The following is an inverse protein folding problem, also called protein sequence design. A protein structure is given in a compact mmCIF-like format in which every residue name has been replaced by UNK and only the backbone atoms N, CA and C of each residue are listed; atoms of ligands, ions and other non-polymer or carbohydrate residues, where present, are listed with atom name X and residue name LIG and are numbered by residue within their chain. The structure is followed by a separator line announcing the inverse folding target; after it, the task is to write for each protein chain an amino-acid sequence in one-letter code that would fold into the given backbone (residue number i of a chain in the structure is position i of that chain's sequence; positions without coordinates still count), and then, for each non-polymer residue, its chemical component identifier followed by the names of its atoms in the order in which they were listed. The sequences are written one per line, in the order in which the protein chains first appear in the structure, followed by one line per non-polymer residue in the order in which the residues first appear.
data_IF_733843798700
#
_entry.id   IF_733843798700
#
_cell.length_a   1.000
_cell.length_b   1.000
_cell.length_c   1.000
_cell.angle_alpha   90.00
_cell.angle_beta   90.00
_cell.angle_gamma   90.00
#
_symmetry.space_group_name_H-M   'P 1'
#
loop_
_entity.id
_entity.type
_entity.pdbx_description
1 polymer ?
#
# COMPACT_ATOMS: atom_id res chain seq x y z
N UNK A 1 -23.06 39.84 -19.32
CA UNK A 1 -23.91 39.10 -17.97
C UNK A 1 -24.46 37.66 -18.48
N UNK A 2 -24.36 37.26 -19.84
CA UNK A 2 -23.95 35.59 -19.76
C UNK A 2 -22.58 34.88 -19.96
N UNK A 3 -21.94 35.99 -20.76
CA UNK A 3 -20.60 35.12 -20.67
C UNK A 3 -19.85 35.24 -19.37
N UNK A 4 -19.84 36.22 -18.57
CA UNK A 4 -19.00 36.49 -17.23
C UNK A 4 -19.78 35.30 -16.12
N UNK A 5 -20.70 35.05 -16.42
CA UNK A 5 -21.39 33.76 -15.79
C UNK A 5 -20.91 32.55 -16.42
N UNK A 6 -21.10 31.81 -17.34
CA UNK A 6 -19.78 31.09 -18.63
C UNK A 6 -18.67 30.99 -18.18
N UNK A 7 -18.00 32.10 -17.68
CA UNK A 7 -16.45 31.49 -17.08
C UNK A 7 -16.04 31.13 -15.69
N UNK A 8 -17.21 31.73 -15.01
CA UNK A 8 -17.46 31.22 -13.56
C UNK A 8 -17.55 29.65 -13.51
N UNK A 9 -18.57 29.14 -14.56
CA UNK A 9 -19.00 27.66 -14.16
C UNK A 9 -18.03 26.93 -14.77
N UNK A 10 -16.79 27.32 -15.67
CA UNK A 10 -15.19 26.39 -15.86
C UNK A 10 -14.30 26.49 -14.96
N UNK A 11 -14.28 27.48 -13.79
CA UNK A 11 -13.08 27.86 -13.00
C UNK A 11 -13.45 26.34 -11.76
N UNK A 12 -14.82 26.15 -11.76
CA UNK A 12 -14.75 24.74 -10.36
C UNK A 12 -14.57 23.72 -11.00
N UNK A 13 -14.65 23.71 -12.44
CA UNK A 13 -14.09 21.89 -12.86
C UNK A 13 -12.85 21.92 -13.29
N UNK A 14 -11.79 23.13 -13.14
CA UNK A 14 -10.12 22.92 -13.06
C UNK A 14 -9.36 22.46 -11.78
N UNK A 15 -10.47 22.93 -11.09
CA UNK A 15 -10.13 22.40 -9.24
C UNK A 15 -10.54 20.53 -9.48
N UNK A 16 -9.75 19.94 -10.64
CA UNK A 16 -9.84 18.76 -9.46
C UNK A 16 -8.87 18.92 -8.12
N UNK A 17 -9.43 18.70 -7.04
CA UNK A 17 -8.58 18.04 -6.33
C UNK A 17 -7.98 17.02 -6.25
N UNK A 18 -6.68 17.16 -6.84
CA UNK A 18 -5.49 16.09 -7.15
C UNK A 18 -5.60 16.16 -5.35
N UNK A 19 -6.67 15.05 -4.36
CA UNK A 19 -6.73 14.77 -3.48
C UNK A 19 -5.41 13.70 -3.66
N UNK A 20 -4.52 14.21 -2.85
CA UNK A 20 -3.86 13.25 -2.02
C UNK A 20 -3.91 12.47 -1.81
N UNK A 21 -4.94 11.54 -2.18
CA UNK A 21 -5.17 9.85 -2.13
C UNK A 21 -4.50 8.81 -2.37
N UNK A 22 -3.59 9.16 -0.55
CA UNK A 22 -3.21 7.86 -0.39
C UNK A 22 -3.06 6.76 -0.97
N UNK A 23 -2.15 6.07 -1.83
CA UNK A 23 -2.13 4.82 -2.31
C UNK A 23 -2.63 3.48 -1.31
N UNK A 24 -3.78 2.67 -2.08
CA UNK A 24 -4.31 1.85 -0.74
C UNK A 24 -2.66 0.97 -0.35
N UNK A 25 -1.69 0.51 -0.80
CA UNK A 25 -0.21 1.03 -0.73
C UNK A 25 0.25 1.57 0.91
N UNK A 26 0.15 3.41 0.84
CA UNK A 26 0.74 3.78 1.24
C UNK A 26 -0.21 3.72 2.74
N UNK A 27 -1.90 3.73 2.84
CA UNK A 27 -2.48 3.52 3.58
C UNK A 27 -2.26 2.05 4.66
N UNK A 28 -1.63 1.18 3.92
CA UNK A 28 -1.37 -0.30 4.25
C UNK A 28 0.06 -0.16 5.43
N UNK A 29 0.93 0.49 4.66
CA UNK A 29 1.86 0.90 5.20
C UNK A 29 1.62 1.47 6.42
N UNK A 30 0.51 2.52 6.59
CA UNK A 30 0.57 3.41 7.80
C UNK A 30 -0.20 2.70 8.91
N UNK A 31 -0.80 1.92 8.51
CA UNK A 31 -1.85 0.75 9.64
C UNK A 31 -0.92 -0.56 9.95
N UNK A 32 -0.22 -0.64 9.42
CA UNK A 32 1.09 -1.61 9.53
C UNK A 32 2.12 -0.95 10.71
N UNK A 33 2.27 -0.03 10.56
CA UNK A 33 3.31 0.98 11.21
C UNK A 33 2.40 1.39 12.24
N UNK A 34 1.19 1.50 12.64
CA UNK A 34 0.12 2.29 13.40
C UNK A 34 -0.27 0.43 14.27
N UNK A 35 0.37 -0.68 14.11
CA UNK A 35 0.39 -2.02 14.88
C UNK A 35 -0.85 -2.76 14.52
N UNK A 36 -1.29 -1.79 13.57
CA UNK A 36 -3.22 -2.58 12.73
C UNK A 36 -2.86 -3.59 11.91
N UNK A 37 -2.58 -4.88 12.60
CA UNK A 37 -1.50 -5.82 11.39
C UNK A 37 -2.97 -6.61 10.50
N UNK A 38 -3.78 -6.77 10.86
CA UNK A 38 -4.89 -7.27 10.33
C UNK A 38 -5.56 -6.08 9.05
N UNK A 39 -5.81 -5.15 9.60
CA UNK A 39 -6.51 -4.07 8.63
C UNK A 39 -5.03 -4.08 7.51
N UNK A 40 -3.91 -3.94 7.83
CA UNK A 40 -2.54 -4.01 7.53
C UNK A 40 -2.90 -4.83 5.71
N UNK A 41 -2.87 -6.15 6.34
CA UNK A 41 -2.70 -7.39 5.92
C UNK A 41 -4.11 -7.54 4.78
N UNK A 42 -4.97 -6.86 5.19
CA UNK A 42 -6.46 -7.03 4.42
C UNK A 42 -6.36 -6.40 3.38
N UNK A 43 -5.91 -5.16 3.12
CA UNK A 43 -4.96 -4.30 2.27
C UNK A 43 -4.25 -4.63 1.19
N UNK A 44 -3.31 -5.13 1.42
CA UNK A 44 -1.87 -5.95 1.03
C UNK A 44 -2.28 -6.95 0.09
N UNK A 45 -3.08 -7.90 0.60
CA UNK A 45 -3.58 -9.06 -0.01
C UNK A 45 -4.71 -8.66 -1.31
N UNK A 46 -5.42 -7.87 -0.85
CA UNK A 46 -6.46 -7.14 -1.99
C UNK A 46 -5.40 -6.14 -3.11
N UNK A 47 -4.30 -5.86 -2.84
CA UNK A 47 -3.28 -5.45 -3.94
C UNK A 47 -2.65 -6.29 -4.37
N UNK A 48 -1.94 -7.53 -3.79
CA UNK A 48 -1.12 -8.29 -4.14
C UNK A 48 -2.05 -9.06 -5.59
N UNK A 49 -3.28 -9.70 -5.06
CA UNK A 49 -3.88 -9.93 -6.01
C UNK A 49 -3.95 -9.45 -7.49
N UNK A 50 -3.95 -7.86 -7.20
CA UNK A 50 -3.65 -7.37 -8.50
C UNK A 50 -2.29 -7.00 -9.28
N UNK A 51 -1.36 -6.84 -8.06
CA UNK A 51 0.26 -6.97 -8.82
C UNK A 51 0.73 -7.87 -7.62
N UNK A 52 1.59 -9.20 -8.02
CA UNK A 52 1.91 -9.87 -7.04
C UNK A 52 3.24 -9.13 -7.01
N UNK A 53 3.71 -8.31 -5.48
CA UNK A 53 5.15 -8.09 -5.77
C UNK A 53 5.80 -8.49 -4.39
N UNK A 54 7.37 -9.14 -4.82
CA UNK A 54 7.91 -9.40 -3.37
C UNK A 54 8.07 -8.54 -2.02
N UNK A 55 8.05 -7.08 -2.31
CA UNK A 55 7.57 -6.76 -1.20
C UNK A 55 6.33 -6.68 -0.30
N UNK A 56 5.52 -6.85 -1.20
CA UNK A 56 3.66 -7.01 -0.53
C UNK A 56 3.84 -8.24 0.52
N UNK A 57 4.21 -8.95 -0.62
CA UNK A 57 4.29 -10.37 0.51
C UNK A 57 5.45 -10.57 1.55
N UNK A 58 6.50 -9.91 1.51
CA UNK A 58 6.94 -9.10 2.95
C UNK A 58 6.74 -8.96 3.66
N UNK A 59 6.09 -7.83 3.26
CA UNK A 59 5.27 -6.81 4.44
C UNK A 59 4.04 -8.43 5.36
N UNK A 60 3.56 -8.60 4.40
CA UNK A 60 2.09 -9.39 4.83
C UNK A 60 2.64 -10.86 5.70
N UNK A 61 3.91 -11.23 5.55
CA UNK A 61 4.69 -12.38 6.43
C UNK A 61 5.52 -11.69 7.38
N UNK A 62 5.56 -10.63 7.82
CA UNK A 62 6.37 -9.78 8.63
C UNK A 62 5.11 -9.44 9.93
N UNK A 63 4.14 -9.04 8.99
CA UNK A 63 2.72 -8.65 9.91
C UNK A 63 2.37 -10.39 10.93
N UNK A 64 1.82 -11.12 10.00
CA UNK A 64 1.96 -12.27 10.78
C UNK A 64 2.92 -13.05 11.52
N UNK A 65 4.28 -12.44 11.47
CA UNK A 65 5.23 -12.92 12.10
C UNK A 65 5.05 -11.96 13.70
N UNK A 66 4.68 -10.70 13.33
CA UNK A 66 4.59 -9.77 14.68
C UNK A 66 3.27 -10.45 15.42
N UNK A 67 2.14 -10.76 14.78
CA UNK A 67 0.66 -11.64 15.30
C UNK A 67 0.84 -13.01 15.65
N UNK A 68 2.46 -13.60 15.88
CA UNK A 68 2.52 -14.95 16.15
C UNK A 68 1.79 -15.56 15.56
N UNK A 69 2.07 -15.53 14.30
CA UNK A 69 1.24 -16.50 13.25
C UNK A 69 2.41 -17.21 12.59
N UNK A 70 3.03 -18.16 12.86
CA UNK A 70 4.69 -18.61 11.79
C UNK A 70 4.16 -19.36 11.09
N UNK A 71 3.09 -19.99 10.71
CA UNK A 71 2.56 -20.81 9.49
C UNK A 71 2.04 -19.74 8.53
N UNK A 72 1.31 -18.66 8.93
CA UNK A 72 1.00 -18.06 7.61
C UNK A 72 2.34 -17.16 7.28
N UNK A 73 3.27 -16.71 8.24
CA UNK A 73 4.43 -16.13 8.09
C UNK A 73 4.99 -16.55 6.82
N UNK A 74 5.74 -17.78 7.22
CA UNK A 74 6.16 -18.58 6.72
C UNK A 74 5.92 -18.54 5.14
N UNK A 75 4.18 -19.09 4.68
CA UNK A 75 3.51 -18.76 3.96
C UNK A 75 4.26 -17.75 2.46
N UNK A 76 3.72 -16.18 3.31
CA UNK A 76 4.19 -15.36 2.97
C UNK A 76 5.62 -15.15 2.46
N UNK A 77 6.85 -15.24 3.43
CA UNK A 77 7.85 -15.29 3.15
C UNK A 77 8.42 -16.16 1.56
N UNK A 78 7.87 -17.77 1.33
CA UNK A 78 8.12 -18.37 0.37
C UNK A 78 7.63 -18.12 -0.71
N UNK A 79 6.03 -16.87 -0.35
CA UNK A 79 6.01 -16.18 -1.84
C UNK A 79 6.95 -15.16 -2.20
N UNK A 80 7.12 -14.36 -1.26
CA UNK A 80 7.80 -13.34 -1.62
C UNK A 80 9.48 -13.69 -2.10
N UNK A 81 10.09 -14.91 -1.56
CA UNK A 81 11.53 -15.73 -2.35
C UNK A 81 10.58 -16.29 -3.25
N UNK A 82 9.67 -16.86 -3.69
CA UNK A 82 9.73 -17.18 -5.52
C UNK A 82 9.57 -15.88 -6.30
N UNK A 83 8.89 -14.66 -5.53
CA UNK A 83 8.56 -13.54 -6.71
C UNK A 83 9.85 -13.45 -6.97
N UNK A 84 10.92 -12.71 -6.08
CA UNK A 84 12.19 -12.78 -6.69
C UNK A 84 13.25 -13.15 -5.47
N UNK A 85 14.16 -14.31 -5.85
CA UNK A 85 15.32 -15.14 -5.19
C UNK A 85 15.97 -14.02 -4.61
N UNK A 86 16.29 -13.95 -3.46
CA UNK A 86 17.29 -13.22 -2.49
C UNK A 86 16.52 -11.59 -2.24
N UNK A 87 15.15 -11.38 -2.41
CA UNK A 87 14.72 -10.98 -1.58
C UNK A 87 15.00 -9.85 -0.25
N UNK A 88 16.19 -8.71 -0.51
CA UNK A 88 15.94 -8.38 0.97
C UNK A 88 15.34 -6.54 1.10
N UNK A 89 13.89 -6.28 1.88
CA UNK A 89 13.69 -5.34 2.07
C UNK A 89 14.69 -4.13 1.68
N UNK A 90 14.31 -2.29 1.02
CA UNK A 90 15.75 -1.69 1.19
C UNK A 90 15.89 -1.06 2.81
N UNK A 91 16.99 -1.35 3.05
CA UNK A 91 17.41 -0.69 4.78
C UNK A 91 17.18 1.18 4.43
N UNK A 92 16.41 1.44 5.25
CA UNK A 92 16.38 3.10 5.16
C UNK A 92 18.31 3.99 5.54
N UNK A 93 18.74 4.48 4.77
CA UNK A 93 20.34 5.03 4.71
C UNK A 93 20.05 5.76 5.09
N UNK A 94 20.43 6.24 6.62
CA UNK A 94 20.07 6.84 7.09
C UNK A 94 21.54 8.21 6.70
N UNK A 95 20.65 9.16 5.78
CA UNK A 95 21.51 10.47 5.55
C UNK A 95 21.56 11.15 6.46
#
# INVERSE_FOLDING_TARGET
MKVAAMIFLIMFFTISPCLAQKTPMEKAYALYFQGKMQDAITIMEGEAEKNPDPKTFYFIGYAYYKMNKMELAREYFDKAYKAEAFYSPPVKENK
#
